data_IF_635341050806
#
_entry.id   IF_635341050806
#
_cell.length_a   1.000
_cell.length_b   1.000
_cell.length_c   1.000
_cell.angle_alpha   90.00
_cell.angle_beta   90.00
_cell.angle_gamma   90.00
#
_symmetry.space_group_name_H-M   'P 1'
#
loop_
_entity.id
_entity.type
_entity.pdbx_description
1 polymer ?
#
# COMPACT_ATOMS: atom_id res chain seq x y z
N UNK A 1 2.86 6.40 20.64
CA UNK A 1 2.73 6.72 18.86
C UNK A 1 0.96 7.23 18.73
N UNK A 2 0.77 8.27 17.89
CA UNK A 2 -0.70 8.59 18.60
C UNK A 2 -1.70 7.55 18.06
N UNK A 3 -2.51 7.57 18.77
CA UNK A 3 -3.85 7.32 18.41
C UNK A 3 -4.72 7.41 17.76
N UNK A 4 -3.98 7.62 16.60
CA UNK A 4 -5.04 8.26 14.97
C UNK A 4 -5.59 7.27 14.19
N UNK A 5 -7.34 6.91 14.28
CA UNK A 5 -7.68 5.85 13.79
C UNK A 5 -8.02 6.43 12.52
N UNK A 6 -7.72 5.40 11.71
CA UNK A 6 -7.90 5.72 9.79
C UNK A 6 -9.05 5.00 9.33
N UNK A 7 -10.07 4.40 10.10
CA UNK A 7 -11.42 3.67 9.59
C UNK A 7 -12.56 4.26 9.16
N UNK A 8 -12.15 5.60 9.10
CA UNK A 8 -13.29 6.73 8.31
C UNK A 8 -12.93 7.23 6.99
N UNK A 9 -11.48 6.50 6.65
CA UNK A 9 -10.98 6.89 5.20
C UNK A 9 -9.89 6.42 4.80
N UNK A 10 -10.94 4.94 4.76
CA UNK A 10 -10.86 3.59 4.05
C UNK A 10 -11.32 3.32 2.49
N UNK A 11 -11.48 3.76 1.57
CA UNK A 11 -12.27 4.09 -0.10
C UNK A 11 -11.25 3.63 -0.80
N UNK A 12 -11.82 2.90 -1.42
CA UNK A 12 -10.99 2.55 -2.76
C UNK A 12 -11.01 3.44 -3.93
N UNK A 13 -9.78 4.40 -3.79
CA UNK A 13 -9.75 5.61 -4.81
C UNK A 13 -9.72 5.55 -5.80
N UNK A 14 -9.10 4.38 -6.79
CA UNK A 14 -9.02 4.00 -7.75
C UNK A 14 -8.54 2.52 -8.75
N UNK A 15 -8.86 2.11 -9.34
CA UNK A 15 -8.26 1.15 -9.92
C UNK A 15 -7.54 1.04 -11.31
N UNK A 16 -6.75 0.88 -11.83
CA UNK A 16 -6.45 1.07 -13.05
C UNK A 16 -5.76 -0.20 -13.73
N UNK A 17 -7.14 -1.37 -14.32
CA UNK A 17 -6.17 -2.52 -14.27
C UNK A 17 -4.94 -3.14 -15.51
N UNK A 18 -5.76 -1.98 -16.36
CA UNK A 18 -4.80 -1.96 -17.86
C UNK A 18 -3.13 -1.51 -17.00
N UNK A 19 -2.96 -0.75 -16.55
CA UNK A 19 -2.18 -0.13 -16.18
C UNK A 19 -1.19 -1.40 -14.67
N UNK A 20 -1.94 -2.17 -14.59
CA UNK A 20 -1.74 -2.98 -12.79
C UNK A 20 -1.25 -2.31 -11.99
N UNK A 21 -2.35 -1.03 -12.01
CA UNK A 21 -2.13 -0.10 -10.51
C UNK A 21 -3.77 0.22 -9.75
N UNK A 22 -3.01 0.31 -8.72
CA UNK A 22 -4.76 0.69 -7.74
C UNK A 22 -3.78 1.61 -6.37
N UNK A 23 -5.01 2.68 -6.30
CA UNK A 23 -4.74 3.62 -5.54
C UNK A 23 -5.83 3.44 -4.06
N UNK A 24 -5.16 3.34 -3.00
CA UNK A 24 -6.54 2.78 -1.94
C UNK A 24 -6.17 4.49 -0.55
N UNK A 25 -6.73 4.41 0.23
CA UNK A 25 -7.30 5.06 1.28
C UNK A 25 -6.23 4.32 2.59
N UNK A 26 -5.46 4.67 3.44
CA UNK A 26 -4.43 3.48 4.26
C UNK A 26 -5.36 2.91 5.27
N UNK A 27 -7.09 3.29 5.68
CA UNK A 27 -7.45 2.86 6.55
C UNK A 27 -8.13 1.40 6.27
N UNK A 28 -8.11 1.33 4.63
CA UNK A 28 -8.58 -0.09 3.87
C UNK A 28 -8.12 -1.14 4.59
N UNK A 29 -8.87 -2.34 5.15
CA UNK A 29 -8.16 -3.29 5.44
C UNK A 29 -7.84 -4.22 3.96
N UNK A 30 -6.82 -4.82 4.27
CA UNK A 30 -6.25 -5.33 3.37
C UNK A 30 -6.84 -6.77 2.70
N UNK A 31 -7.80 -7.22 3.36
CA UNK A 31 -8.51 -8.60 3.05
C UNK A 31 -9.43 -8.11 2.13
N UNK A 32 -10.01 -7.18 2.41
CA UNK A 32 -11.46 -5.83 1.49
C UNK A 32 -10.74 -5.47 0.25
N UNK A 33 -9.11 -4.28 0.24
CA UNK A 33 -8.68 -4.11 -0.89
C UNK A 33 -8.42 -5.95 -2.10
N UNK A 34 -7.48 -6.48 -0.96
CA UNK A 34 -7.38 -7.53 -2.02
C UNK A 34 -8.70 -8.30 -2.99
N UNK A 35 -9.28 -8.35 -1.96
CA UNK A 35 -10.71 -8.94 -2.57
C UNK A 35 -11.19 -7.98 -3.57
N UNK A 36 -11.10 -6.71 -3.95
CA UNK A 36 -11.85 -5.78 -4.93
C UNK A 36 -10.97 -5.69 -5.67
N UNK A 37 -9.78 -6.10 -5.93
CA UNK A 37 -8.54 -6.64 -6.93
C UNK A 37 -9.04 -7.93 -7.86
N UNK A 38 -9.12 -8.60 -6.37
CA UNK A 38 -9.93 -10.48 -7.46
C UNK A 38 -10.44 -9.91 -8.00
N UNK A 39 -11.77 -9.27 -8.32
CA UNK A 39 -12.53 -9.20 -9.05
C UNK A 39 -12.15 -8.73 -10.58
N UNK A 40 -10.94 -8.43 -10.82
CA UNK A 40 -10.48 -7.57 -11.94
C UNK A 40 -9.21 -8.98 -12.24
N UNK A 41 -9.19 -9.86 -11.54
CA UNK A 41 -8.04 -11.30 -11.90
C UNK A 41 -7.00 -10.68 -11.34
N UNK A 42 -6.74 -9.44 -10.28
CA UNK A 42 -5.70 -9.13 -10.36
C UNK A 42 -5.30 -9.22 -8.52
N UNK A 43 -4.22 -8.91 -7.75
CA UNK A 43 -3.79 -8.81 -6.41
C UNK A 43 -2.14 -8.18 -6.35
N UNK A 44 -2.36 -7.64 -5.25
CA UNK A 44 -1.19 -6.85 -4.02
C UNK A 44 -0.56 -8.40 -3.72
N UNK A 45 0.79 -8.80 -4.36
CA UNK A 45 1.12 -9.61 -4.05
C UNK A 45 2.51 -9.40 -2.51
N UNK A 46 1.78 -9.29 -1.91
CA UNK A 46 1.52 -9.41 -0.02
C UNK A 46 0.90 -10.19 0.47
N UNK A 47 1.14 -10.72 1.30
CA UNK A 47 0.38 -12.26 1.94
C UNK A 47 1.15 -11.77 4.26
N UNK A 48 0.20 -10.68 4.42
CA UNK A 48 1.26 -10.39 5.80
C UNK A 48 0.08 -11.76 6.99
N UNK A 49 0.57 -12.26 7.88
CA UNK A 49 -0.06 -12.88 8.73
C UNK A 49 -1.40 -11.68 9.47
N UNK A 50 -2.90 -12.78 9.21
CA UNK A 50 -4.29 -12.53 9.69
C UNK A 50 -4.43 -11.02 8.79
N UNK A 51 -4.25 -11.50 7.26
CA UNK A 51 -4.66 -9.86 6.77
C UNK A 51 -5.89 -9.45 7.31
N UNK A 52 -7.16 -10.11 7.22
CA UNK A 52 -8.42 -9.39 7.74
C UNK A 52 -8.29 -8.53 9.06
N UNK A 53 -7.45 -8.81 10.00
CA UNK A 53 -6.91 -7.69 10.82
C UNK A 53 -5.80 -6.78 10.53
N UNK A 54 -5.27 -6.61 9.33
CA UNK A 54 -4.66 -5.61 8.57
C UNK A 54 -5.04 -4.51 7.65
N UNK A 55 -4.72 -3.64 8.34
CA UNK A 55 -5.31 -2.27 7.50
C UNK A 55 -3.90 -1.51 6.69
N UNK A 56 -4.11 -0.81 5.17
CA UNK A 56 -3.02 -0.32 4.20
C UNK A 56 -2.19 0.38 4.80
N UNK A 57 -2.52 1.36 5.94
CA UNK A 57 -1.33 1.74 7.34
C UNK A 57 -0.61 0.93 7.60
N UNK A 58 -0.91 -0.09 8.68
CA UNK A 58 -0.44 -0.88 9.46
C UNK A 58 0.29 -1.86 8.33
N UNK A 59 0.29 -2.18 7.80
CA UNK A 59 1.01 -2.59 6.33
C UNK A 59 2.34 -2.21 5.99
N UNK A 60 2.24 -0.78 5.68
CA UNK A 60 2.85 -0.06 5.63
C UNK A 60 4.18 0.21 6.75
N UNK A 61 3.97 1.44 7.83
CA UNK A 61 4.04 1.33 8.97
C UNK A 61 4.81 0.25 9.42
N UNK A 62 4.37 -0.83 9.86
CA UNK A 62 5.13 -1.82 10.37
C UNK A 62 5.94 -2.46 9.34
N UNK A 63 6.02 -2.41 7.93
CA UNK A 63 6.52 -3.49 7.10
C UNK A 63 6.08 -4.74 7.53
N UNK A 64 4.96 -4.73 7.38
CA UNK A 64 4.74 -6.48 7.26
C UNK A 64 4.91 -7.45 6.06
N UNK A 65 5.42 -8.43 5.91
CA UNK A 65 5.52 -9.17 4.71
C UNK A 65 5.30 -10.55 5.22
N UNK A 66 4.81 -11.60 4.22
CA UNK A 66 4.70 -12.81 4.92
C UNK A 66 5.75 -13.42 3.80
N UNK A 67 5.74 -15.22 4.01
CA UNK A 67 6.42 -16.04 3.18
C UNK A 67 6.47 -15.66 1.77
N UNK A 68 5.74 -15.37 0.98
CA UNK A 68 5.51 -14.86 -0.16
C UNK A 68 6.91 -13.72 -0.67
N UNK A 69 7.26 -13.16 0.49
CA UNK A 69 8.35 -12.52 -0.02
C UNK A 69 9.57 -12.84 -0.47
N UNK A 70 9.95 -14.17 -0.47
CA UNK A 70 10.57 -14.48 -0.71
C UNK A 70 10.73 -14.82 -2.25
N UNK A 71 10.01 -15.02 -3.09
CA UNK A 71 9.19 -15.03 -4.68
C UNK A 71 8.88 -13.44 -5.12
N UNK A 72 7.75 -12.77 -4.45
CA UNK A 72 7.54 -11.13 -4.41
C UNK A 72 8.29 -9.96 -4.23
N UNK A 73 9.22 -10.56 -3.06
CA UNK A 73 9.45 -9.77 -2.23
C UNK A 73 8.67 -8.66 -1.33
N UNK A 74 9.12 -7.54 -0.86
CA UNK A 74 8.50 -6.84 0.27
C UNK A 74 7.49 -5.37 -0.25
N UNK A 75 6.28 -5.23 0.84
CA UNK A 75 5.33 -3.92 0.42
C UNK A 75 6.05 -2.60 0.36
N UNK A 76 7.46 -2.93 0.62
CA UNK A 76 8.07 -1.30 -0.18
C UNK A 76 8.39 -1.52 -1.49
N UNK A 77 8.08 -2.69 -2.48
CA UNK A 77 8.91 -2.41 -3.55
C UNK A 77 7.76 -2.80 -4.89
N UNK A 78 6.40 -3.00 -4.35
CA UNK A 78 5.16 -3.28 -4.89
C UNK A 78 4.42 -1.27 -4.55
N UNK A 79 4.98 -0.58 -3.65
CA UNK A 79 4.77 0.79 -3.27
C UNK A 79 5.02 1.39 -4.44
N UNK A 80 4.28 2.33 -5.40
CA UNK A 80 4.39 3.37 -6.41
C UNK A 80 4.27 4.66 -6.03
N UNK A 81 3.14 5.20 -4.95
CA UNK A 81 3.10 6.56 -4.74
C UNK A 81 2.51 6.14 -3.42
N UNK A 82 2.53 7.50 -2.12
CA UNK A 82 1.81 7.88 -1.26
C UNK A 82 1.33 9.38 -0.93
N UNK A 83 0.19 9.57 -0.09
CA UNK A 83 -0.09 10.50 0.31
C UNK A 83 -0.01 10.50 2.15
N UNK A 84 1.12 11.71 2.45
CA UNK A 84 1.34 11.27 4.06
C UNK A 84 1.24 12.65 4.63
N UNK A 85 0.34 12.64 5.92
CA UNK A 85 0.01 13.95 7.03
C UNK A 85 1.09 14.01 7.69
N UNK A 86 2.27 15.35 7.33
CA UNK A 86 3.13 15.74 8.47
C UNK A 86 2.70 15.97 9.70
N UNK A 87 3.64 15.62 10.45
CA UNK A 87 3.61 16.99 12.12
C UNK A 87 3.06 18.46 12.09
N UNK A 88 3.37 19.03 11.19
CA UNK A 88 2.88 20.15 10.80
C UNK A 88 1.87 20.27 10.18
N UNK A 89 0.77 19.44 9.43
CA UNK A 89 -0.80 19.47 9.21
C UNK A 89 -0.36 19.52 7.65
N UNK A 90 0.58 19.60 6.91
CA UNK A 90 1.03 19.28 5.66
C UNK A 90 0.99 18.41 4.42
N UNK A 91 0.22 18.47 3.68
CA UNK A 91 -0.17 16.85 2.73
C UNK A 91 0.44 16.85 2.25
N UNK A 92 1.17 16.04 2.14
CA UNK A 92 2.82 15.70 0.82
C UNK A 92 2.32 14.17 -0.04
N UNK A 93 3.18 14.57 -1.02
CA UNK A 93 2.26 13.09 -2.03
C UNK A 93 4.16 13.05 -2.51
N UNK A 94 4.16 11.63 -2.76
CA UNK A 94 5.25 11.40 -3.18
C UNK A 94 5.39 9.86 -4.25
N UNK A 95 6.02 9.73 -5.21
CA UNK A 95 5.70 8.77 -6.22
C UNK A 95 4.39 9.27 -7.13
N UNK A 96 3.84 8.33 -7.68
CA UNK A 96 3.05 8.39 -8.65
C UNK A 96 2.38 7.45 -8.87
N UNK A 97 1.68 7.06 -10.17
CA UNK A 97 0.41 5.86 -10.42
C UNK A 97 1.17 5.20 -11.57
N UNK A 98 2.58 5.90 -11.85
CA UNK A 98 3.59 5.40 -12.86
C UNK A 98 4.83 4.59 -12.19
N UNK A 99 4.79 3.40 -12.92
CA UNK A 99 5.90 2.13 -12.42
C UNK A 99 7.33 3.32 -12.93
N UNK A 100 8.05 3.40 -13.57
CA UNK A 100 8.76 4.29 -13.88
C UNK A 100 8.98 5.99 -13.29
N UNK A 101 8.98 6.67 -12.21
CA UNK A 101 9.71 7.62 -11.38
C UNK A 101 11.03 7.98 -10.70
N UNK A 102 11.76 8.55 -12.07
CA UNK A 102 13.20 9.03 -11.58
C UNK A 102 13.09 10.39 -11.02
N UNK A 103 12.24 11.23 -10.55
CA UNK A 103 12.40 12.30 -10.43
C UNK A 103 12.48 12.25 -8.80
N UNK A 104 13.67 12.87 -7.99
CA UNK A 104 14.08 13.15 -7.08
C UNK A 104 14.19 12.05 -6.09
N UNK A 105 13.93 12.10 -4.57
CA UNK A 105 14.45 11.05 -3.68
C UNK A 105 13.06 10.41 -3.56
N UNK A 106 13.66 9.09 -3.27
CA UNK A 106 12.37 7.80 -2.97
C UNK A 106 11.56 7.86 -1.31
N UNK A 107 10.99 8.84 -1.31
CA UNK A 107 9.71 9.60 0.05
C UNK A 107 9.34 8.01 0.47
N UNK A 108 8.82 6.93 -0.46
CA UNK A 108 8.28 5.93 -0.69
C UNK A 108 8.54 4.81 0.09
N UNK A 109 9.79 4.59 0.09
CA UNK A 109 10.86 4.10 1.12
C UNK A 109 11.26 4.79 2.20
N UNK A 110 10.53 5.21 2.44
CA UNK A 110 11.37 6.10 3.48
C UNK A 110 10.07 6.22 4.83
N UNK A 111 9.15 6.41 4.32
CA UNK A 111 8.00 6.45 5.44
C UNK A 111 7.45 4.61 5.65
N UNK A 112 7.77 4.06 4.99
CA UNK A 112 7.10 2.24 5.32
C UNK A 112 8.40 1.66 5.57
N UNK A 113 7.90 1.26 7.42
CA UNK A 113 8.64 1.03 8.23
C UNK A 113 8.86 2.17 9.46
N UNK A 114 8.25 3.29 9.13
CA UNK A 114 8.68 4.22 9.91
C UNK A 114 7.93 4.30 11.45
N UNK A 115 6.64 3.70 11.31
CA UNK A 115 5.84 3.46 12.25
C UNK A 115 5.52 5.00 12.62
N UNK A 116 4.89 5.57 11.35
CA UNK A 116 4.07 6.71 11.83
C UNK A 116 5.16 7.79 12.82
N UNK A 117 6.50 7.92 13.05
CA UNK A 117 6.80 8.38 13.62
C UNK A 117 7.08 9.87 12.45
N UNK A 118 7.39 9.75 11.36
CA UNK A 118 7.62 10.72 10.20
C UNK A 118 6.64 11.47 10.05
N UNK A 119 5.25 11.05 10.13
CA UNK A 119 3.95 11.57 9.44
C UNK A 119 3.29 10.01 9.62
N UNK A 120 1.62 10.34 9.21
CA UNK A 120 0.77 9.62 8.96
C UNK A 120 0.55 9.30 7.56
N UNK A 121 0.46 8.05 7.14
CA UNK A 121 -0.13 7.80 5.94
C UNK A 121 -1.18 7.63 5.66
N UNK A 122 -2.11 8.12 4.73
CA UNK A 122 -3.49 8.57 4.36
C UNK A 122 -4.04 7.86 3.49
N UNK A 123 -2.91 7.70 1.37
CA UNK A 123 -3.31 6.65 0.93
C UNK A 123 -1.98 6.18 0.24
N UNK A 124 -2.17 5.29 -0.53
CA UNK A 124 -1.44 4.26 -1.34
C UNK A 124 -1.41 4.53 -2.35
N UNK A 125 -0.74 3.67 -3.61
CA UNK A 125 -0.93 3.79 -4.64
C UNK A 125 0.27 2.39 -4.95
N UNK A 126 -0.10 1.57 -4.96
CA UNK A 126 0.40 -0.08 -5.42
C UNK A 126 0.13 -0.05 -6.83
N UNK A 127 1.71 -1.15 -7.65
CA UNK A 127 1.82 -1.90 -8.80
C UNK A 127 0.65 -3.03 -8.70
N UNK A 128 1.03 -3.90 -9.51
CA UNK A 128 -0.35 -5.44 -8.49
C UNK A 128 0.34 -6.23 -9.90
N UNK A 129 -0.06 -7.10 -9.83
CA UNK A 129 0.26 -8.69 -10.01
C UNK A 129 -1.04 -9.12 -10.72
N UNK A 130 -1.07 -9.96 -11.93
CA UNK A 130 -2.19 -10.78 -12.20
C UNK A 130 -2.15 -11.61 -11.42
N UNK A 131 -3.70 -12.35 -10.87
CA UNK A 131 -3.93 -13.55 -10.06
C UNK A 131 -3.03 -14.72 -10.94
N UNK A 132 -2.43 -15.53 -10.46
CA UNK A 132 -1.90 -16.94 -11.08
C UNK A 132 -3.02 -18.01 -11.25
N UNK A 133 -2.51 -18.46 -12.19
CA UNK A 133 -3.59 -19.30 -13.10
C UNK A 133 -3.58 -20.78 -12.28
N UNK A 134 -2.40 -21.23 -11.81
CA UNK A 134 -2.52 -21.85 -10.50
C UNK A 134 -1.02 -21.86 -9.29
N UNK A 135 -1.63 -22.26 -8.12
CA UNK A 135 -0.86 -22.05 -7.16
C UNK A 135 0.29 -22.95 -7.14
N UNK A 136 1.20 -22.65 -6.75
CA UNK A 136 2.52 -23.61 -6.84
C UNK A 136 2.84 -24.47 -5.20
#
# INVERSE_FOLDING_TARGET
>A
VANVSLEAVAEFVEHVPEDMTATVQAGMCLAVFQKRLAASGQWLPVDPPNPELVTVSELLAKNLSGPRRFGCGTVRDWLIGLAVVLPDGRLIRNGGKVVKNVAGFDLCRLFVGARDTLGIIVEAAFKLLPLPEEEA
#
